data_IF_500592071030
#
_entry.id   IF_500592071030
#
_cell.length_a   1.000
_cell.length_b   1.000
_cell.length_c   1.000
_cell.angle_alpha   90.00
_cell.angle_beta   90.00
_cell.angle_gamma   90.00
#
_symmetry.space_group_name_H-M   'P 1'
#
loop_
_entity.id
_entity.type
_entity.pdbx_description
1 polymer ?
#
# COMPACT_ATOMS: atom_id res chain seq x y z
N UNK A 1 -63.44 -45.52 17.95
CA UNK A 1 -63.89 -45.90 16.57
C UNK A 1 -64.40 -44.37 15.63
N UNK A 2 -63.57 -43.68 14.41
CA UNK A 2 -63.81 -43.16 13.50
C UNK A 2 -62.81 -42.32 12.78
N UNK A 3 -61.80 -42.42 12.13
CA UNK A 3 -61.24 -41.85 11.20
C UNK A 3 -61.24 -40.48 10.62
N UNK A 4 -60.90 -39.71 10.18
CA UNK A 4 -61.30 -38.74 9.07
C UNK A 4 -60.27 -38.17 9.01
N UNK A 5 -59.13 -38.63 8.19
CA UNK A 5 -58.60 -37.93 6.94
C UNK A 5 -58.95 -36.71 6.17
N UNK A 6 -58.57 -35.81 6.01
CA UNK A 6 -58.33 -34.50 5.29
C UNK A 6 -57.06 -33.46 5.22
N UNK A 7 -56.43 -33.97 3.83
CA UNK A 7 -55.77 -33.00 3.10
C UNK A 7 -55.08 -31.62 3.53
N UNK A 8 -53.81 -31.43 3.83
CA UNK A 8 -52.82 -30.32 4.02
C UNK A 8 -52.75 -29.84 2.30
N UNK A 9 -53.31 -28.81 2.08
CA UNK A 9 -53.54 -27.87 0.53
C UNK A 9 -52.18 -27.28 1.02
N UNK A 10 -51.62 -27.36 0.08
CA UNK A 10 -50.32 -26.25 -0.36
C UNK A 10 -50.89 -25.02 -0.71
N UNK A 11 -50.64 -24.37 -0.29
CA UNK A 11 -50.73 -22.80 -0.50
C UNK A 11 -48.99 -22.23 -1.06
N UNK A 12 -48.81 -22.27 -1.77
CA UNK A 12 -47.14 -21.42 -2.45
C UNK A 12 -47.68 -19.75 -2.01
N UNK A 13 -46.72 -19.25 -1.39
CA UNK A 13 -46.53 -18.08 -2.17
C UNK A 13 -44.83 -17.74 -1.13
N UNK A 14 -44.30 -17.79 -1.98
CA UNK A 14 -42.82 -16.90 -2.11
C UNK A 14 -43.10 -15.28 -2.14
N UNK A 15 -42.76 -14.64 -1.13
CA UNK A 15 -42.29 -13.27 -0.90
C UNK A 15 -41.02 -13.00 -0.92
N UNK A 16 -40.34 -13.04 -1.66
CA UNK A 16 -38.66 -13.13 -1.87
C UNK A 16 -38.68 -11.21 -2.25
N UNK A 17 -38.60 -10.56 -0.92
CA UNK A 17 -38.36 -8.90 -1.29
C UNK A 17 -37.31 -8.78 -1.96
N UNK A 18 -37.62 -8.72 -3.71
CA UNK A 18 -36.31 -7.96 -4.48
C UNK A 18 -36.97 -6.33 -4.63
N UNK A 19 -35.71 -6.07 -4.14
CA UNK A 19 -36.00 -4.40 -3.80
C UNK A 19 -34.36 -4.29 -3.65
N UNK A 20 -33.60 -3.64 -5.21
CA UNK A 20 -32.10 -3.76 -4.85
C UNK A 20 -31.79 -3.11 -6.01
N UNK A 21 -32.03 -2.03 -6.45
CA UNK A 21 -31.03 -0.69 -6.79
C UNK A 21 -30.79 -1.10 -8.53
N UNK A 22 -31.41 -0.47 -9.76
CA UNK A 22 -31.48 -0.40 -10.66
C UNK A 22 -30.29 0.89 -11.56
N UNK A 23 -29.16 0.47 -10.38
CA UNK A 23 -28.28 1.27 -10.92
C UNK A 23 -27.28 0.28 -12.37
N UNK A 24 -27.02 1.07 -13.50
CA UNK A 24 -26.65 1.10 -14.57
C UNK A 24 -25.17 0.06 -14.46
N UNK A 25 -25.32 -1.06 -15.48
CA UNK A 25 -24.18 -1.77 -14.99
C UNK A 25 -22.45 -1.10 -15.42
N UNK A 26 -21.98 -1.52 -14.37
CA UNK A 26 -20.71 -0.62 -14.45
C UNK A 26 -19.95 -1.14 -15.51
N UNK A 27 -19.34 -0.40 -16.66
CA UNK A 27 -18.21 -0.93 -17.31
C UNK A 27 -17.25 -1.73 -17.27
N UNK A 28 -17.10 -2.52 -17.66
CA UNK A 28 -16.18 -3.51 -17.29
C UNK A 28 -14.72 -2.95 -17.66
N UNK A 29 -13.81 -2.63 -17.02
CA UNK A 29 -12.39 -2.27 -16.58
C UNK A 29 -11.48 -3.40 -16.52
N UNK A 30 -10.33 -3.14 -17.42
CA UNK A 30 -9.13 -4.19 -16.97
C UNK A 30 -8.81 -4.27 -15.14
N UNK A 31 -8.03 -5.62 -15.13
CA UNK A 31 -7.63 -5.73 -13.44
C UNK A 31 -6.52 -4.64 -13.65
N UNK A 32 -6.54 -4.11 -11.64
CA UNK A 32 -4.98 -3.62 -11.65
C UNK A 32 -3.99 -4.27 -11.44
N UNK A 33 -3.83 -5.50 -11.33
CA UNK A 33 -2.76 -6.13 -10.92
C UNK A 33 -1.99 -6.26 -12.75
N UNK A 34 -0.98 -5.75 -12.64
CA UNK A 34 0.18 -6.03 -13.33
C UNK A 34 -0.04 -7.33 -13.94
N UNK A 35 0.39 -7.30 -15.74
CA UNK A 35 0.03 -8.05 -16.31
C UNK A 35 -1.25 -9.47 -16.84
N UNK A 36 -2.10 -9.27 -15.69
CA UNK A 36 -3.55 -9.62 -15.44
C UNK A 36 -4.24 -9.63 -16.88
N UNK A 37 -4.85 -10.13 -17.48
CA UNK A 37 -5.86 -10.17 -18.96
C UNK A 37 -7.08 -10.08 -18.56
N UNK A 38 -6.99 -10.23 -16.72
CA UNK A 38 -8.91 -10.23 -16.94
C UNK A 38 -10.09 -9.10 -16.26
N UNK A 39 -11.22 -8.69 -17.13
CA UNK A 39 -11.91 -7.71 -16.48
C UNK A 39 -12.44 -7.55 -15.58
N UNK A 40 -12.70 -6.94 -14.77
CA UNK A 40 -13.56 -6.54 -13.63
C UNK A 40 -14.67 -5.57 -13.72
N UNK A 41 -16.00 -5.60 -13.27
CA UNK A 41 -16.59 -4.76 -12.88
C UNK A 41 -16.56 -4.02 -11.11
N UNK A 42 -15.63 -4.66 -10.22
CA UNK A 42 -16.04 -4.58 -8.92
C UNK A 42 -15.50 -3.35 -9.20
N UNK A 43 -15.81 -2.64 -7.68
CA UNK A 43 -15.51 -1.26 -7.84
C UNK A 43 -13.92 -1.37 -7.00
N UNK A 44 -13.02 -2.72 -6.16
CA UNK A 44 -11.58 -2.71 -6.21
C UNK A 44 -11.14 -2.43 -7.21
N UNK A 45 -11.48 -2.93 -8.38
CA UNK A 45 -10.96 -3.09 -9.62
C UNK A 45 -10.00 -4.10 -9.52
N UNK A 46 -9.90 -5.33 -9.12
CA UNK A 46 -9.08 -6.40 -9.58
C UNK A 46 -10.53 -7.54 -9.48
N UNK A 47 -10.22 -8.54 -10.85
CA UNK A 47 -10.84 -9.41 -11.29
C UNK A 47 -11.04 -10.77 -9.42
N UNK A 48 -11.46 -11.70 -10.23
CA UNK A 48 -12.24 -12.21 -9.02
C UNK A 48 -11.12 -13.10 -8.24
N UNK A 49 -9.81 -13.49 -9.34
CA UNK A 49 -8.48 -13.94 -9.21
C UNK A 49 -8.13 -12.92 -7.83
N UNK A 50 -7.86 -11.45 -7.93
CA UNK A 50 -7.14 -10.86 -7.30
C UNK A 50 -7.36 -9.88 -6.70
N UNK A 51 -8.90 -10.30 -6.29
CA UNK A 51 -9.70 -8.76 -5.39
C UNK A 51 -9.19 -8.69 -3.65
N UNK A 52 -8.12 -9.88 -3.77
CA UNK A 52 -7.57 -9.44 -2.14
C UNK A 52 -5.78 -9.38 -2.52
N UNK A 53 -5.81 -9.26 -3.53
CA UNK A 53 -4.11 -8.88 -3.81
C UNK A 53 -3.91 -7.10 -3.32
N UNK A 54 -4.36 -6.35 -3.12
CA UNK A 54 -4.37 -5.32 -3.04
C UNK A 54 -3.60 -4.55 -1.39
N UNK A 55 -3.74 -5.77 -0.61
CA UNK A 55 -3.71 -6.05 0.93
C UNK A 55 -2.02 -6.49 1.04
N UNK A 56 -1.63 -7.51 0.11
CA UNK A 56 -0.42 -8.73 0.45
C UNK A 56 0.80 -7.82 1.15
N UNK A 57 0.95 -7.00 0.87
CA UNK A 57 2.19 -5.80 1.40
C UNK A 57 1.68 -5.74 2.63
N UNK A 58 0.51 -5.19 3.17
CA UNK A 58 0.04 -4.93 4.47
C UNK A 58 0.55 -5.90 5.21
N UNK A 59 1.46 -5.68 6.28
CA UNK A 59 2.48 -6.70 7.49
C UNK A 59 1.63 -6.05 8.69
N UNK A 60 0.22 -6.69 9.23
CA UNK A 60 -0.13 -6.60 10.25
C UNK A 60 0.24 -6.68 11.51
N UNK A 61 -0.07 -5.59 12.47
CA UNK A 61 0.79 -6.36 13.62
C UNK A 61 2.58 -5.82 14.30
N UNK A 62 2.86 -5.08 13.08
CA UNK A 62 4.36 -4.36 13.45
C UNK A 62 4.25 -3.21 14.14
N UNK A 63 4.68 -2.79 15.35
CA UNK A 63 4.86 -1.36 15.68
C UNK A 63 5.68 -0.80 14.76
N UNK A 64 5.66 0.28 14.96
CA UNK A 64 6.85 1.75 14.30
C UNK A 64 8.40 0.84 14.36
N UNK A 65 8.23 0.57 15.57
CA UNK A 65 10.07 0.07 16.06
C UNK A 65 10.03 -1.45 15.02
N UNK A 66 9.16 -2.60 15.40
CA UNK A 66 9.18 -3.61 13.85
C UNK A 66 9.21 -3.17 12.85
N UNK A 67 9.23 -2.02 12.02
CA UNK A 67 9.23 -1.99 10.93
C UNK A 67 10.51 -1.15 10.35
N UNK A 68 11.38 -1.10 11.35
CA UNK A 68 12.55 -0.20 11.33
C UNK A 68 12.64 1.11 11.44
N UNK A 69 12.18 1.87 12.16
CA UNK A 69 11.45 3.60 12.99
C UNK A 69 11.43 3.40 14.02
N UNK A 70 12.44 2.88 14.83
CA UNK A 70 12.41 2.68 16.37
C UNK A 70 13.22 3.88 17.36
N UNK A 71 13.25 3.84 17.88
CA UNK A 71 14.16 5.16 18.60
C UNK A 71 15.82 4.66 18.69
N UNK A 72 16.11 4.17 17.84
CA UNK A 72 17.83 3.99 17.26
C UNK A 72 17.62 5.14 15.97
N UNK A 73 16.62 5.45 15.83
CA UNK A 73 16.37 5.97 14.15
C UNK A 73 16.15 7.51 14.57
N UNK A 74 15.46 7.66 15.78
CA UNK A 74 15.36 9.13 16.10
C UNK A 74 16.59 9.77 16.71
N UNK A 75 17.37 9.05 17.11
CA UNK A 75 19.06 9.72 17.44
C UNK A 75 19.65 9.61 16.42
N UNK A 76 19.82 8.67 15.15
CA UNK A 76 20.35 8.89 14.66
C UNK A 76 19.93 10.12 13.30
N UNK A 77 18.75 10.39 13.01
CA UNK A 77 18.58 11.48 12.35
C UNK A 77 19.15 12.97 12.77
N UNK A 78 18.83 13.26 13.65
CA UNK A 78 19.14 14.27 14.03
C UNK A 78 20.67 14.36 14.00
N UNK A 79 21.97 13.70 14.39
CA UNK A 79 22.84 13.48 14.22
C UNK A 79 23.53 13.66 12.55
N UNK A 80 22.89 12.79 12.06
CA UNK A 80 23.29 13.21 10.09
C UNK A 80 22.59 13.97 9.85
N UNK A 81 21.89 14.76 10.05
CA UNK A 81 21.40 16.00 9.63
C UNK A 81 22.43 17.12 10.35
N UNK A 82 23.00 16.79 11.32
CA UNK A 82 23.82 18.04 11.61
C UNK A 82 25.04 17.23 10.93
N UNK A 83 25.80 16.77 10.97
CA UNK A 83 27.00 16.09 10.22
C UNK A 83 26.52 17.00 8.90
N UNK A 84 25.44 16.40 8.31
CA UNK A 84 25.66 17.25 6.99
C UNK A 84 25.06 18.44 6.71
N UNK A 85 25.54 19.46 7.88
CA UNK A 85 24.69 20.95 8.03
C UNK A 85 24.03 21.31 7.82
N UNK A 86 22.71 20.45 7.65
CA UNK A 86 21.22 20.51 7.00
C UNK A 86 21.78 20.67 5.55
N UNK A 87 22.43 20.46 5.01
CA UNK A 87 22.64 20.26 3.56
C UNK A 87 21.85 19.08 2.52
N UNK A 88 21.49 19.29 1.52
CA UNK A 88 21.20 17.54 0.99
C UNK A 88 22.45 17.94 0.49
N UNK A 89 22.64 16.18 0.64
CA UNK A 89 24.07 15.81 -0.38
C UNK A 89 24.14 16.04 -1.74
N UNK A 90 22.80 15.51 -2.88
CA UNK A 90 22.47 15.39 -3.75
C UNK A 90 22.67 16.74 -4.44
N UNK A 91 22.20 17.77 -3.91
CA UNK A 91 21.85 19.17 -4.77
C UNK A 91 23.59 19.74 -4.45
N UNK A 92 24.14 19.37 -2.88
CA UNK A 92 25.64 20.04 -3.18
C UNK A 92 26.78 19.33 -3.75
N UNK A 93 26.35 18.09 -4.12
CA UNK A 93 27.59 17.37 -5.44
C UNK A 93 26.96 18.00 -6.92
N UNK A 94 25.43 18.62 -6.72
CA UNK A 94 25.24 19.50 -8.24
C UNK A 94 25.84 20.66 -7.71
N UNK A 95 26.28 21.50 -7.11
CA UNK A 95 27.14 22.87 -6.62
C UNK A 95 25.53 23.89 -6.47
N UNK A 96 24.36 23.12 -5.82
CA UNK A 96 23.57 23.79 -5.48
C UNK A 96 23.21 23.58 -3.33
N UNK A 97 23.14 24.31 -2.90
CA UNK A 97 22.83 24.34 -1.75
C UNK A 97 21.69 24.63 -1.49
N UNK A 98 20.91 23.60 -1.03
CA UNK A 98 19.26 23.43 -0.71
C UNK A 98 19.33 22.66 0.73
N UNK A 99 18.22 23.02 1.81
CA UNK A 99 18.15 22.63 2.79
C UNK A 99 17.78 20.77 3.01
N UNK A 100 18.21 20.34 3.74
CA UNK A 100 18.06 18.70 3.81
C UNK A 100 16.47 18.70 4.75
N UNK A 101 15.75 17.92 4.26
CA UNK A 101 14.53 17.42 5.36
C UNK A 101 14.40 16.26 6.05
N UNK A 102 14.91 15.53 5.22
CA UNK A 102 14.88 13.65 5.26
C UNK A 102 16.27 13.51 5.13
N UNK A 103 16.35 11.82 6.01
CA UNK A 103 17.23 11.28 5.78
C UNK A 103 17.06 9.70 5.09
N UNK A 104 18.22 9.55 4.25
CA UNK A 104 17.69 8.33 3.73
C UNK A 104 19.14 7.36 3.66
N UNK A 105 18.81 5.88 3.14
CA UNK A 105 19.91 5.12 2.97
C UNK A 105 20.20 5.06 2.04
N UNK A 106 21.75 5.12 1.44
CA UNK A 106 22.25 5.03 -0.16
C UNK A 106 22.23 3.68 -0.62
N UNK A 107 22.44 3.14 0.00
CA UNK A 107 21.59 1.27 -0.03
C UNK A 107 20.61 1.28 0.41
N UNK A 108 19.45 0.63 0.08
CA UNK A 108 18.37 0.30 0.38
C UNK A 108 18.21 -0.64 1.40
N UNK A 109 17.66 -0.41 2.46
CA UNK A 109 17.31 -1.66 3.79
C UNK A 109 17.26 -3.21 2.76
N UNK A 110 16.07 -2.82 2.03
CA UNK A 110 15.70 -3.88 1.11
C UNK A 110 16.89 -4.40 0.33
N UNK A 111 17.97 -4.09 -0.04
CA UNK A 111 18.84 -4.34 -0.94
C UNK A 111 20.42 -4.96 0.18
N UNK A 112 19.67 -4.82 1.76
CA UNK A 112 20.92 -5.43 2.52
C UNK A 112 21.99 -3.89 3.09
N UNK A 113 21.21 -3.12 2.90
CA UNK A 113 21.36 -1.81 3.49
C UNK A 113 21.70 -1.62 5.03
N UNK A 114 22.66 -0.79 5.89
CA UNK A 114 22.47 -0.88 6.84
C UNK A 114 22.05 0.60 7.70
N UNK A 115 21.78 0.83 8.87
CA UNK A 115 21.55 1.90 9.43
C UNK A 115 23.24 3.09 9.93
N UNK A 116 24.39 2.65 9.46
CA UNK A 116 25.30 3.39 9.50
C UNK A 116 25.69 4.72 9.35
N UNK A 117 25.96 5.15 9.72
CA UNK A 117 26.54 7.16 9.09
C UNK A 117 26.94 6.64 7.81
N UNK A 118 27.75 5.93 7.33
CA UNK A 118 28.28 5.99 5.99
C UNK A 118 27.00 5.54 4.92
N UNK A 119 26.25 4.88 5.41
CA UNK A 119 25.58 4.50 4.17
C UNK A 119 23.84 5.35 4.36
N UNK A 120 23.94 6.91 5.33
CA UNK A 120 23.11 7.48 5.51
C UNK A 120 23.33 9.05 4.82
N UNK A 121 22.40 9.34 4.25
CA UNK A 121 22.66 10.77 3.43
C UNK A 121 21.59 11.61 3.30
N UNK A 122 21.50 12.99 3.95
CA UNK A 122 20.81 14.25 4.56
C UNK A 122 20.38 14.25 2.87
N UNK A 123 18.58 14.42 2.68
CA UNK A 123 18.35 14.94 1.19
C UNK A 123 17.15 15.94 1.56
N UNK A 124 16.93 16.77 0.20
CA UNK A 124 15.68 17.21 0.39
C UNK A 124 14.48 16.97 -0.22
N UNK A 125 13.64 17.25 -0.07
CA UNK A 125 12.09 16.75 -0.36
C UNK A 125 12.48 15.83 -2.05
N UNK A 126 12.35 17.24 -3.14
CA UNK A 126 12.25 16.48 -4.66
C UNK A 126 13.69 15.61 -4.75
N UNK A 127 15.07 15.44 -3.61
CA UNK A 127 16.13 13.98 -4.15
C UNK A 127 15.83 13.25 -3.43
N UNK A 128 14.86 13.28 -2.39
CA UNK A 128 14.30 11.93 -1.76
C UNK A 128 13.08 11.30 -2.83
N UNK A 129 12.49 11.89 -3.23
CA UNK A 129 11.31 11.42 -3.66
C UNK A 129 11.78 11.16 -5.47
N UNK A 130 13.00 11.52 -5.81
CA UNK A 130 13.48 11.14 -6.98
C UNK A 130 14.52 9.78 -6.77
N UNK A 131 14.87 9.54 -5.60
CA UNK A 131 15.69 8.54 -5.61
C UNK A 131 14.75 7.20 -5.01
N UNK A 132 13.40 7.53 -4.40
CA UNK A 132 12.63 6.24 -4.12
C UNK A 132 11.80 6.65 -5.39
N UNK A 133 11.53 6.89 -6.22
CA UNK A 133 10.93 6.33 -7.86
C UNK A 133 11.95 5.47 -8.63
N UNK A 134 13.07 6.01 -8.64
CA UNK A 134 14.34 5.16 -8.82
C UNK A 134 14.34 3.78 -8.42
N UNK A 135 14.31 3.59 -7.29
CA UNK A 135 14.50 2.36 -6.22
C UNK A 135 13.57 1.60 -7.09
N UNK A 136 12.69 1.96 -7.36
CA UNK A 136 11.25 1.70 -7.05
C UNK A 136 11.11 0.61 -8.75
N UNK A 137 12.17 1.24 -10.00
CA UNK A 137 11.59 0.47 -10.77
C UNK A 137 13.29 -0.05 -11.08
N UNK A 138 14.29 -0.44 -10.01
CA UNK A 138 15.31 -1.49 -9.83
C UNK A 138 15.01 -3.08 -9.05
#
# INVERSE_FOLDING_TARGET
MRSISGSCVRVNQAVVSQGGDDMPARIPRACRERGCSHTTTDRSGYCTAHRNTGWENYQPGKSRHERGYGSKWDAIRPRILKRDKYLCQDCKRGKRAVTATTVDHIIPKAHGGTDDDSNLQSLCWPCHRRKTATERMR
#
